data_IF_799098117218
#
_entry.id   IF_799098117218
#
_cell.length_a   1.000
_cell.length_b   1.000
_cell.length_c   1.000
_cell.angle_alpha   90.00
_cell.angle_beta   90.00
_cell.angle_gamma   90.00
#
_symmetry.space_group_name_H-M   'P 1'
#
loop_
_entity.id
_entity.type
_entity.pdbx_description
1 polymer ?
#
# COMPACT_ATOMS: atom_id res chain seq x y z
N UNK A 1 -73.81 8.89 54.22
CA UNK A 1 -73.00 7.59 54.32
C UNK A 1 -71.74 8.43 52.85
N UNK A 2 -70.31 8.51 53.53
CA UNK A 2 -69.18 8.77 52.73
C UNK A 2 -69.15 9.92 51.37
N UNK A 3 -68.45 10.88 51.34
CA UNK A 3 -67.17 10.77 51.69
C UNK A 3 -66.84 10.68 49.66
N UNK A 4 -66.07 11.38 48.99
CA UNK A 4 -65.24 12.70 49.32
C UNK A 4 -64.53 13.37 47.81
N UNK A 5 -63.84 14.47 47.99
CA UNK A 5 -64.13 15.42 46.01
C UNK A 5 -62.54 14.87 46.17
N UNK A 6 -62.22 15.17 44.86
CA UNK A 6 -60.76 15.61 44.15
C UNK A 6 -60.96 15.05 42.36
N UNK A 7 -61.40 15.84 41.66
CA UNK A 7 -60.00 16.75 40.92
C UNK A 7 -58.82 16.10 40.58
N UNK A 8 -58.50 15.65 39.34
CA UNK A 8 -57.41 16.41 38.56
C UNK A 8 -57.62 15.44 37.06
N UNK A 9 -57.07 16.24 36.26
CA UNK A 9 -56.21 15.95 34.78
C UNK A 9 -55.45 15.15 34.85
N UNK A 10 -55.21 13.82 33.99
CA UNK A 10 -54.14 13.56 32.79
C UNK A 10 -54.69 12.55 31.25
N UNK A 11 -54.54 13.84 30.36
CA UNK A 11 -54.58 12.99 29.14
C UNK A 11 -52.43 12.40 29.11
N UNK A 12 -52.57 11.03 28.89
CA UNK A 12 -51.55 10.32 28.54
C UNK A 12 -51.67 9.46 26.95
N UNK A 13 -51.22 10.89 26.16
CA UNK A 13 -50.69 10.22 24.97
C UNK A 13 -49.53 9.64 24.82
N UNK A 14 -49.51 8.48 24.38
CA UNK A 14 -47.97 8.01 24.33
C UNK A 14 -47.63 8.17 22.92
N UNK A 15 -46.82 9.21 22.45
CA UNK A 15 -45.99 9.04 21.87
C UNK A 15 -44.78 8.21 21.68
N UNK A 16 -45.06 7.36 21.17
CA UNK A 16 -43.84 6.53 20.27
C UNK A 16 -42.71 7.60 19.94
N UNK A 17 -41.85 7.90 20.74
CA UNK A 17 -40.15 8.04 19.88
C UNK A 17 -40.16 7.56 19.44
N UNK A 18 -39.62 7.35 17.86
CA UNK A 18 -38.95 6.34 17.22
C UNK A 18 -37.83 7.27 17.50
N UNK A 19 -36.18 6.51 18.49
CA UNK A 19 -34.78 7.05 18.78
C UNK A 19 -34.52 6.12 17.73
N UNK A 20 -34.36 7.53 16.73
CA UNK A 20 -33.39 7.30 15.55
C UNK A 20 -32.09 6.57 15.61
N UNK A 21 -31.48 6.08 15.52
CA UNK A 21 -30.42 5.61 16.03
C UNK A 21 -29.70 6.79 15.22
N UNK A 22 -28.61 7.56 16.19
CA UNK A 22 -27.53 8.51 16.19
C UNK A 22 -26.51 7.62 15.31
N UNK A 23 -26.01 7.35 14.09
CA UNK A 23 -25.10 7.24 13.67
C UNK A 23 -24.09 7.85 14.04
N UNK A 24 -22.87 6.62 15.03
CA UNK A 24 -21.79 7.16 15.35
C UNK A 24 -21.38 7.59 14.08
N UNK A 25 -20.47 8.88 13.60
CA UNK A 25 -19.87 9.36 12.06
C UNK A 25 -18.39 8.55 12.63
N UNK A 26 -17.80 8.33 13.26
CA UNK A 26 -16.51 7.65 13.36
C UNK A 26 -16.17 6.43 12.97
N UNK A 27 -17.21 5.71 12.29
CA UNK A 27 -16.97 4.26 12.02
C UNK A 27 -17.09 4.13 10.22
N UNK A 28 -17.60 5.00 9.95
CA UNK A 28 -17.53 5.53 8.21
C UNK A 28 -16.14 5.78 7.67
N UNK A 29 -15.82 6.76 8.39
CA UNK A 29 -14.26 7.59 7.96
C UNK A 29 -13.14 6.24 7.87
N UNK A 30 -13.10 5.60 9.15
CA UNK A 30 -12.32 4.71 9.35
C UNK A 30 -12.43 3.39 8.41
N UNK A 31 -13.18 3.16 8.09
CA UNK A 31 -13.95 2.46 6.80
C UNK A 31 -13.21 2.25 5.34
N UNK A 32 -13.59 3.81 5.15
CA UNK A 32 -12.74 4.54 3.69
C UNK A 32 -11.36 4.40 3.82
N UNK A 33 -10.47 4.42 4.53
CA UNK A 33 -9.58 4.65 4.85
C UNK A 33 -8.61 3.36 4.23
N UNK A 34 -9.03 2.04 5.11
CA UNK A 34 -8.31 0.48 4.70
C UNK A 34 -8.66 0.06 3.40
N UNK A 35 -10.42 0.73 2.84
CA UNK A 35 -10.52 0.49 1.31
C UNK A 35 -10.00 0.84 0.54
N UNK A 36 -9.49 2.67 0.71
CA UNK A 36 -8.27 3.51 0.01
C UNK A 36 -7.02 2.99 -0.58
N UNK A 37 -6.65 2.24 0.70
CA UNK A 37 -5.40 1.75 0.83
C UNK A 37 -5.40 1.14 -0.19
N UNK A 38 -5.52 -0.15 0.15
CA UNK A 38 -6.05 -1.69 -0.37
C UNK A 38 -6.61 -1.07 -1.93
N UNK A 39 -7.17 -0.03 -2.36
CA UNK A 39 -7.37 0.24 -4.06
C UNK A 39 -6.17 0.87 -4.94
N UNK A 40 -5.35 1.47 -4.11
CA UNK A 40 -4.29 1.91 -4.34
C UNK A 40 -3.04 0.70 -4.29
N UNK A 41 -3.28 -0.36 -3.40
CA UNK A 41 -2.31 -1.02 -3.83
C UNK A 41 -2.88 -2.06 -4.58
N UNK A 42 -4.16 -2.27 -5.17
CA UNK A 42 -4.56 -2.89 -6.09
C UNK A 42 -4.18 -2.36 -7.53
N UNK A 43 -4.09 -1.02 -7.98
CA UNK A 43 -3.87 -0.40 -8.61
C UNK A 43 -2.35 -0.38 -9.05
N UNK A 44 -1.38 -0.26 -8.33
CA UNK A 44 0.02 -0.93 -8.64
C UNK A 44 0.16 -1.88 -8.72
N UNK A 45 -0.31 -2.95 -8.26
CA UNK A 45 -0.14 -4.47 -8.36
C UNK A 45 -0.60 -5.00 -9.73
N UNK A 46 -1.77 -4.24 -10.05
CA UNK A 46 -1.88 -4.36 -11.43
C UNK A 46 -1.08 -3.71 -12.71
N UNK A 47 -0.47 -2.49 -12.23
CA UNK A 47 0.40 -1.98 -13.26
C UNK A 47 1.75 -3.07 -13.34
N UNK A 48 2.20 -3.26 -11.84
CA UNK A 48 3.14 -4.28 -11.90
C UNK A 48 3.27 -5.62 -12.35
N UNK A 49 1.87 -6.04 -12.10
CA UNK A 49 1.52 -6.85 -13.02
C UNK A 49 1.78 -7.38 -15.31
N UNK A 50 1.49 -5.85 -15.35
CA UNK A 50 1.06 -5.76 -16.80
C UNK A 50 2.87 -5.25 -17.52
N UNK A 51 3.77 -4.88 -16.21
CA UNK A 51 5.11 -4.10 -16.85
C UNK A 51 6.30 -5.04 -16.40
N UNK A 52 6.13 -6.32 -15.38
CA UNK A 52 7.19 -7.24 -14.94
C UNK A 52 7.29 -7.85 -16.01
N UNK A 53 5.72 -8.74 -16.63
CA UNK A 53 6.42 -9.64 -17.34
C UNK A 53 6.86 -9.34 -18.78
N UNK A 54 6.92 -8.21 -19.36
CA UNK A 54 7.26 -7.06 -20.17
C UNK A 54 8.66 -7.27 -20.11
N UNK A 55 9.43 -6.77 -18.92
CA UNK A 55 11.04 -6.74 -18.40
C UNK A 55 11.06 -8.64 -18.83
N UNK A 56 10.69 -9.28 -18.06
CA UNK A 56 11.34 -10.68 -18.28
C UNK A 56 11.24 -11.29 -19.55
N UNK A 57 9.93 -10.88 -20.37
CA UNK A 57 9.95 -11.44 -21.78
C UNK A 57 11.18 -10.70 -22.70
N UNK A 58 11.81 -9.21 -22.09
CA UNK A 58 12.64 -8.58 -22.84
C UNK A 58 14.13 -9.71 -22.24
N UNK A 59 14.74 -9.58 -21.41
CA UNK A 59 15.46 -10.83 -20.48
C UNK A 59 15.60 -11.80 -21.19
N UNK A 60 14.22 -12.53 -21.18
CA UNK A 60 14.42 -14.19 -21.57
C UNK A 60 14.76 -14.02 -22.94
N UNK A 61 14.12 -13.08 -24.02
CA UNK A 61 14.32 -13.26 -25.34
C UNK A 61 15.68 -12.84 -26.02
N UNK A 62 16.64 -12.45 -24.70
CA UNK A 62 17.79 -11.57 -25.56
C UNK A 62 17.61 -10.19 -25.85
N UNK A 63 16.82 -9.62 -26.09
CA UNK A 63 16.29 -8.50 -26.57
C UNK A 63 16.68 -7.32 -25.82
N UNK A 64 16.59 -7.43 -24.45
CA UNK A 64 16.63 -6.10 -23.36
C UNK A 64 17.59 -5.24 -23.95
N UNK A 65 17.28 -3.70 -24.44
CA UNK A 65 17.98 -3.19 -24.22
C UNK A 65 18.23 -1.44 -23.94
N UNK A 66 18.86 -0.75 -24.30
CA UNK A 66 18.08 0.78 -23.16
C UNK A 66 16.81 1.14 -24.02
N UNK A 67 16.87 1.03 -25.25
CA UNK A 67 15.54 1.57 -26.20
C UNK A 67 14.40 1.15 -25.93
N UNK A 68 14.23 -0.66 -24.93
CA UNK A 68 13.13 -1.14 -24.59
C UNK A 68 12.64 -1.24 -23.00
N UNK A 69 13.77 -1.46 -22.48
CA UNK A 69 13.96 -1.20 -20.72
C UNK A 69 13.54 -0.02 -20.41
N UNK A 70 14.41 0.89 -20.97
CA UNK A 70 14.20 2.19 -20.09
C UNK A 70 12.42 2.81 -20.00
N UNK A 71 11.81 2.85 -21.29
CA UNK A 71 10.42 2.85 -20.66
C UNK A 71 9.37 2.26 -20.28
N UNK A 72 9.68 0.94 -19.83
CA UNK A 72 8.89 -0.03 -18.81
C UNK A 72 9.52 0.20 -17.50
N UNK A 73 10.90 0.68 -17.24
CA UNK A 73 11.40 1.31 -16.16
C UNK A 73 11.01 2.21 -15.44
N UNK A 74 10.90 3.23 -16.76
CA UNK A 74 10.02 4.84 -16.34
C UNK A 74 8.55 4.42 -15.79
N UNK A 75 7.58 3.71 -16.54
CA UNK A 75 6.58 2.93 -16.21
C UNK A 75 6.33 3.11 -14.64
N UNK A 76 7.03 1.85 -14.52
CA UNK A 76 7.34 1.30 -13.22
C UNK A 76 7.19 2.32 -11.96
N UNK A 77 8.69 2.99 -12.56
CA UNK A 77 8.65 4.20 -11.45
C UNK A 77 7.73 5.31 -11.53
N UNK A 78 6.77 5.31 -12.67
CA UNK A 78 5.56 6.05 -12.53
C UNK A 78 4.59 6.12 -11.86
N UNK A 79 4.32 4.28 -11.82
CA UNK A 79 2.99 3.69 -11.37
C UNK A 79 3.55 3.51 -9.82
N UNK A 80 4.81 3.30 -9.12
CA UNK A 80 5.42 3.48 -7.46
C UNK A 80 5.02 5.02 -7.08
N UNK A 81 5.52 6.12 -8.00
CA UNK A 81 5.30 7.28 -7.49
C UNK A 81 3.74 7.87 -7.65
N UNK A 82 3.15 7.02 -8.25
CA UNK A 82 1.34 8.09 -8.44
C UNK A 82 0.80 6.57 -7.01
N UNK A 83 1.30 5.86 -7.32
CA UNK A 83 0.78 4.72 -5.46
C UNK A 83 1.30 5.67 -4.00
N UNK A 84 2.27 6.08 -4.36
CA UNK A 84 2.89 6.86 -3.28
C UNK A 84 2.34 8.65 -2.67
N UNK A 85 2.01 8.64 -3.84
CA UNK A 85 0.91 10.50 -4.28
C UNK A 85 -0.51 10.00 -3.62
N UNK A 86 -0.89 8.85 -4.06
CA UNK A 86 -2.06 8.64 -3.61
C UNK A 86 -2.19 8.28 -2.04
N UNK A 87 -1.29 7.96 -1.58
CA UNK A 87 -1.58 7.20 0.21
C UNK A 87 -1.33 8.29 0.66
N UNK A 88 -0.10 9.23 0.55
CA UNK A 88 0.02 10.68 1.19
C UNK A 88 -1.32 11.52 1.36
N UNK A 89 -2.46 11.24 0.52
CA UNK A 89 -3.59 12.21 0.43
C UNK A 89 -4.17 11.40 1.28
N UNK A 90 -4.41 10.19 2.08
CA UNK A 90 -4.91 9.13 2.60
C UNK A 90 -5.22 9.61 4.17
N UNK A 91 -6.06 9.61 5.06
CA UNK A 91 -5.37 10.02 6.43
C UNK A 91 -5.43 8.24 7.26
N UNK A 92 -4.42 8.92 7.75
CA UNK A 92 -4.04 7.37 8.85
C UNK A 92 -5.17 6.12 9.29
N UNK A 93 -4.91 4.80 9.13
CA UNK A 93 -5.63 3.72 9.75
C UNK A 93 -4.84 3.27 10.78
N UNK A 94 -5.35 2.55 11.61
CA UNK A 94 -4.51 2.22 12.89
C UNK A 94 -5.15 0.38 12.64
N UNK A 95 -6.02 0.13 11.81
CA UNK A 95 -6.07 -1.45 12.11
C UNK A 95 -5.25 -2.30 11.74
N UNK A 96 -5.09 -3.30 13.04
CA UNK A 96 -3.95 -4.69 12.64
C UNK A 96 -4.37 -5.48 11.66
N UNK A 97 -5.58 -5.49 11.43
CA UNK A 97 -5.88 -6.24 10.27
C UNK A 97 -5.23 -6.15 8.87
N UNK A 98 -5.57 -4.52 9.02
CA UNK A 98 -5.09 -3.82 7.18
C UNK A 98 -3.63 -4.00 7.41
N UNK A 99 -2.68 -3.86 8.55
CA UNK A 99 -1.14 -3.92 8.90
C UNK A 99 -0.73 -4.73 7.83
N UNK A 100 -1.67 -6.09 8.27
CA UNK A 100 -0.93 -7.79 7.75
C UNK A 100 -1.19 -7.78 6.53
N UNK A 101 -2.25 -7.80 5.66
CA UNK A 101 -2.64 -7.56 4.49
C UNK A 101 -1.43 -6.56 3.38
N UNK A 102 -1.77 -5.61 4.07
CA UNK A 102 -0.94 -4.60 3.10
C UNK A 102 0.42 -4.79 3.10
N UNK A 103 1.47 -5.38 4.06
CA UNK A 103 2.78 -5.67 4.31
C UNK A 103 2.81 -6.87 3.58
N UNK A 104 2.05 -7.92 3.52
CA UNK A 104 1.75 -9.07 2.38
C UNK A 104 2.03 -8.46 1.20
N UNK A 105 0.66 -7.79 0.81
CA UNK A 105 0.42 -7.10 -0.80
C UNK A 105 1.94 -6.48 -1.11
N UNK A 106 2.50 -5.62 -0.25
CA UNK A 106 3.60 -5.07 -0.31
C UNK A 106 4.88 -5.80 -0.81
N UNK A 107 5.43 -6.69 0.01
CA UNK A 107 6.39 -7.35 0.31
C UNK A 107 6.72 -8.00 -0.87
N UNK A 108 5.21 -8.38 -1.18
CA UNK A 108 5.47 -9.49 -2.80
C UNK A 108 5.37 -8.39 -3.80
N UNK A 109 5.07 -7.17 -3.56
CA UNK A 109 5.16 -6.13 -5.45
C UNK A 109 6.98 -6.21 -5.49
N UNK A 110 7.20 -5.72 -4.34
CA UNK A 110 8.73 -5.67 -3.50
C UNK A 110 10.11 -6.79 -4.53
N UNK A 111 9.15 -7.97 -3.99
CA UNK A 111 9.69 -9.04 -4.55
C UNK A 111 9.52 -9.90 -5.88
N UNK A 112 8.45 -9.07 -6.70
CA UNK A 112 8.49 -9.51 -7.98
C UNK A 112 8.90 -8.24 -8.92
N UNK A 113 9.59 -7.36 -8.13
CA UNK A 113 10.13 -6.17 -8.74
C UNK A 113 11.98 -6.58 -8.34
N UNK A 114 12.35 -6.86 -7.32
CA UNK A 114 13.72 -7.26 -7.28
C UNK A 114 13.94 -8.59 -8.43
N UNK A 115 12.94 -9.72 -8.16
CA UNK A 115 13.22 -10.70 -9.02
C UNK A 115 13.47 -10.27 -10.14
N UNK A 116 12.42 -9.45 -10.95
CA UNK A 116 12.89 -8.95 -12.41
C UNK A 116 13.40 -8.42 -12.78
N UNK A 117 14.45 -7.37 -11.96
CA UNK A 117 15.51 -6.24 -12.22
C UNK A 117 16.98 -7.55 -12.31
N UNK A 118 16.49 -8.39 -11.09
CA UNK A 118 17.70 -9.44 -10.92
C UNK A 118 17.82 -10.25 -12.45
N UNK A 119 17.05 -10.60 -13.61
CA UNK A 119 17.62 -10.85 -14.62
C UNK A 119 17.52 -10.07 -15.56
N UNK A 120 17.99 -8.65 -15.69
CA UNK A 120 17.98 -8.15 -16.19
C UNK A 120 20.05 -7.69 -16.33
N UNK A 121 20.60 -7.49 -17.78
CA UNK A 121 21.50 -7.61 -17.96
C UNK A 121 22.26 -6.28 -17.38
N UNK A 122 22.35 -5.67 -16.16
CA UNK A 122 22.88 -4.18 -15.75
C UNK A 122 23.98 -4.12 -16.65
N UNK A 123 24.97 -4.66 -16.55
CA UNK A 123 26.51 -4.56 -17.65
C UNK A 123 25.94 -3.95 -18.67
N UNK A 124 24.97 -4.87 -19.50
CA UNK A 124 24.63 -4.55 -21.08
C UNK A 124 23.92 -3.28 -21.44
N UNK A 125 23.08 -2.90 -20.67
CA UNK A 125 22.31 -1.96 -20.71
C UNK A 125 23.25 -0.66 -19.94
N UNK A 126 23.36 0.16 -20.93
CA UNK A 126 23.43 1.43 -20.69
C UNK A 126 22.66 2.75 -19.71
N UNK A 127 23.03 2.42 -18.44
CA UNK A 127 21.98 3.71 -17.70
C UNK A 127 20.94 2.96 -16.88
N UNK A 128 21.05 1.51 -17.24
CA UNK A 128 19.99 0.63 -15.91
C UNK A 128 20.43 0.48 -14.55
N UNK A 129 21.47 1.01 -13.79
CA UNK A 129 22.06 1.22 -12.73
C UNK A 129 21.07 2.22 -12.02
N UNK A 130 21.11 3.53 -13.02
CA UNK A 130 20.50 4.83 -12.61
C UNK A 130 19.16 4.84 -12.60
N UNK A 131 18.32 4.12 -13.97
CA UNK A 131 17.12 4.18 -13.37
C UNK A 131 16.58 2.88 -11.95
N UNK A 132 17.66 1.80 -12.04
CA UNK A 132 17.39 0.64 -10.65
C UNK A 132 16.97 1.56 -9.37
N UNK A 133 18.22 3.08 -9.24
CA UNK A 133 18.35 3.70 -8.47
C UNK A 133 17.41 4.31 -8.11
N UNK A 134 16.64 5.11 -9.45
CA UNK A 134 15.23 5.47 -9.59
C UNK A 134 14.26 4.70 -9.18
N UNK A 135 13.96 3.31 -9.23
CA UNK A 135 12.72 2.64 -8.62
C UNK A 135 13.17 2.23 -7.16
N UNK A 136 14.38 2.08 -6.47
CA UNK A 136 14.65 2.56 -5.07
C UNK A 136 14.17 3.29 -4.63
N UNK A 137 14.67 4.35 -4.45
CA UNK A 137 14.11 5.73 -4.05
C UNK A 137 12.56 5.83 -4.64
N UNK A 138 11.77 5.09 -5.38
CA UNK A 138 10.34 5.20 -5.15
C UNK A 138 9.82 4.29 -3.95
N UNK A 139 10.23 2.89 -4.49
CA UNK A 139 9.94 2.00 -3.68
C UNK A 139 10.16 2.43 -2.10
N UNK A 140 11.43 3.30 -1.65
CA UNK A 140 11.72 3.98 -0.30
C UNK A 140 10.81 4.29 -0.22
N UNK A 141 9.63 6.10 -0.88
CA UNK A 141 8.94 6.62 -0.53
C UNK A 141 7.77 6.05 -0.11
N UNK A 142 7.12 5.07 -1.20
CA UNK A 142 6.20 4.16 -0.94
C UNK A 142 6.52 3.37 0.38
N UNK A 143 7.12 2.79 1.02
CA UNK A 143 7.08 2.75 2.31
C UNK A 143 6.82 3.88 3.42
N UNK A 144 7.78 4.31 3.15
CA UNK A 144 7.88 5.90 3.89
C UNK A 144 6.10 5.81 4.08
N UNK A 145 6.01 6.62 3.06
CA UNK A 145 4.18 6.95 3.04
C UNK A 145 3.33 5.90 3.27
N UNK A 146 3.29 4.32 3.56
CA UNK A 146 2.60 3.74 3.75
C UNK A 146 2.56 3.19 5.70
N UNK A 147 3.60 3.70 5.91
CA UNK A 147 4.03 3.90 7.45
C UNK A 147 3.13 4.91 7.90
N UNK A 148 3.32 5.76 7.44
CA UNK A 148 2.66 7.29 7.81
C UNK A 148 0.91 6.99 7.91
N UNK A 149 0.56 5.93 6.83
CA UNK A 149 -0.63 5.37 6.33
C UNK A 149 -1.19 4.48 7.73
N UNK A 150 -0.51 3.69 7.76
CA UNK A 150 -0.47 2.12 8.33
C UNK A 150 0.55 2.44 9.32
N UNK A 151 0.57 2.50 10.53
CA UNK A 151 1.80 2.40 11.53
C UNK A 151 2.34 1.19 11.40
N UNK A 152 3.78 0.62 11.76
CA UNK A 152 3.82 -1.00 11.79
C UNK A 152 4.27 -1.64 10.89
N UNK A 153 3.81 -1.25 9.56
CA UNK A 153 3.43 -1.84 8.19
C UNK A 153 5.12 -2.16 7.77
N UNK A 154 6.25 -1.33 8.09
CA UNK A 154 7.72 -1.37 7.62
C UNK A 154 8.11 -2.19 8.54
N UNK A 155 7.69 -2.92 10.10
CA UNK A 155 8.26 -4.16 10.37
C UNK A 155 7.88 -5.38 10.21
N UNK A 156 6.12 -5.18 9.39
CA UNK A 156 5.51 -6.85 9.05
C UNK A 156 6.48 -6.85 7.62
N UNK A 157 6.43 -5.57 6.68
CA UNK A 157 7.28 -5.77 5.65
C UNK A 157 8.75 -6.37 5.32
N UNK A 158 9.66 -5.80 6.53
CA UNK A 158 11.03 -5.98 6.80
C UNK A 158 10.83 -7.80 7.57
N UNK A 159 9.88 -8.03 8.26
CA UNK A 159 9.65 -9.36 8.50
C UNK A 159 9.52 -10.64 7.18
N UNK A 160 8.96 -10.28 6.60
CA UNK A 160 8.66 -11.49 5.23
C UNK A 160 9.64 -11.10 3.58
N UNK A 161 10.30 -9.50 4.12
CA UNK A 161 11.49 -9.70 3.09
C UNK A 161 12.90 -10.06 3.55
N UNK A 162 13.09 -10.39 4.75
CA UNK A 162 14.59 -10.97 5.50
C UNK A 162 15.20 -12.37 4.06
N UNK A 163 13.91 -12.71 4.16
CA UNK A 163 14.41 -14.13 2.97
C UNK A 163 14.57 -13.51 1.34
N UNK A 164 14.59 -12.71 1.12
CA UNK A 164 14.66 -11.71 -0.30
C UNK A 164 16.05 -10.71 0.41
N UNK A 165 16.49 -10.49 1.34
CA UNK A 165 17.06 -9.04 0.96
C UNK A 165 18.63 -9.03 0.19
N UNK A 166 19.16 -10.33 0.59
CA UNK A 166 20.36 -10.70 -0.85
C UNK A 166 20.00 -10.82 -2.11
N UNK A 167 18.84 -10.77 -2.68
CA UNK A 167 18.15 -10.45 -4.15
C UNK A 167 18.02 -9.14 -3.92
N UNK A 168 17.48 -8.65 -2.91
CA UNK A 168 17.38 -7.13 -3.00
C UNK A 168 18.71 -6.49 -3.22
N UNK A 169 19.62 -6.99 -2.34
CA UNK A 169 20.69 -6.19 -2.39
C UNK A 169 21.47 -6.77 -3.45
N UNK A 170 21.80 -7.54 -4.36
CA UNK A 170 22.27 -7.91 -4.85
C UNK A 170 22.02 -7.22 -6.22
N UNK A 171 20.35 -6.40 -6.37
CA UNK A 171 20.49 -5.70 -7.35
C UNK A 171 20.22 -4.55 -7.28
N UNK A 172 20.83 -4.34 -6.03
CA UNK A 172 21.10 -2.26 -5.57
C UNK A 172 19.85 -1.69 -5.05
N UNK A 173 18.79 -2.77 -4.53
CA UNK A 173 18.03 -1.82 -3.80
C UNK A 173 18.38 -1.71 -2.42
N UNK A 174 19.24 -0.99 -1.97
CA UNK A 174 20.10 -0.64 -1.06
C UNK A 174 19.20 0.65 -0.10
N UNK A 175 18.37 1.28 -0.74
CA UNK A 175 17.44 2.30 0.27
C UNK A 175 16.36 1.57 0.68
N UNK A 176 15.67 0.13 0.26
CA UNK A 176 14.44 -0.37 0.43
C UNK A 176 15.44 -1.61 2.02
N UNK A 177 16.53 -1.84 1.45
CA UNK A 177 17.16 -2.31 2.42
C UNK A 177 17.44 -1.81 4.02
N UNK A 178 18.14 -0.25 3.97
CA UNK A 178 17.99 0.59 4.97
C UNK A 178 17.05 0.68 5.44
N UNK A 179 16.06 1.15 4.60
CA UNK A 179 15.12 1.48 5.47
C UNK A 179 13.90 0.42 6.19
N UNK A 180 13.94 -1.05 5.52
CA UNK A 180 13.60 -2.11 6.58
C UNK A 180 14.40 -2.60 7.42
N UNK A 181 16.09 -2.02 7.94
CA UNK A 181 16.58 -2.18 8.40
C UNK A 181 17.29 -3.93 8.44
N UNK A 182 17.69 -4.05 7.06
CA UNK A 182 17.76 -5.66 6.67
C UNK A 182 18.93 -5.05 5.58
N UNK A 183 19.41 -4.12 5.17
CA UNK A 183 21.16 -4.05 5.24
C UNK A 183 21.78 -4.01 5.94
N UNK A 184 23.30 -4.85 5.27
CA UNK A 184 24.27 -5.40 5.92
C UNK A 184 25.42 -4.12 6.30
#
# INVERSE_FOLDING_TARGET
MFALRAVSLFFLAATLATASPVAAPAAVDKRASTAAVQSVLTTLQSNTNTILPQLNALSTSGTASEANVTPLIGQLTSAINTATSSLSSLPASNKRQTEDEVATVVAGIITEIGTTLNVLPIEAIPGLETLIVAVDVALEELLVGLDVVIAGVITLVSGLLVTVSVLLDSVGLGLVLGLLGLGL
#
